data_IF_570119399405
#
_entry.id   IF_570119399405
#
_cell.length_a   1.000
_cell.length_b   1.000
_cell.length_c   1.000
_cell.angle_alpha   90.00
_cell.angle_beta   90.00
_cell.angle_gamma   90.00
#
_symmetry.space_group_name_H-M   'P 1'
#
loop_
_entity.id
_entity.type
_entity.pdbx_description
1 polymer ?
#
# COMPACT_ATOMS: atom_id res chain seq x y z
N UNK A 1 -65.07 -14.30 57.11
CA UNK A 1 -65.01 -13.40 58.61
C UNK A 1 -64.29 -12.43 57.89
N UNK A 2 -64.54 -11.41 57.73
CA UNK A 2 -64.31 -9.80 57.62
C UNK A 2 -63.92 -9.64 56.13
N UNK A 3 -64.63 -9.24 55.43
CA UNK A 3 -65.09 -7.56 55.06
C UNK A 3 -64.00 -7.44 54.06
N UNK A 4 -64.83 -6.57 52.69
CA UNK A 4 -64.70 -5.55 52.56
C UNK A 4 -63.34 -4.24 52.93
N UNK A 5 -63.00 -3.52 51.45
CA UNK A 5 -63.84 -2.88 50.76
C UNK A 5 -62.33 -2.06 49.03
N UNK A 6 -62.82 -1.88 48.11
CA UNK A 6 -62.77 -0.19 47.79
C UNK A 6 -61.00 -0.17 47.60
N UNK A 7 -60.58 0.32 46.49
CA UNK A 7 -60.80 1.66 45.32
C UNK A 7 -59.69 1.46 44.19
N UNK A 8 -60.84 2.11 43.56
CA UNK A 8 -60.67 2.40 41.86
C UNK A 8 -58.97 3.31 41.52
N UNK A 9 -58.18 3.28 40.71
CA UNK A 9 -57.71 4.33 39.76
C UNK A 9 -57.12 3.70 39.04
N UNK A 10 -57.08 3.76 37.33
CA UNK A 10 -56.87 4.92 36.71
C UNK A 10 -55.57 5.20 35.98
N UNK A 11 -55.07 5.10 35.04
CA UNK A 11 -54.69 5.30 33.69
C UNK A 11 -54.03 4.72 32.86
N UNK A 12 -54.51 4.62 31.52
CA UNK A 12 -53.97 5.25 30.16
C UNK A 12 -52.76 3.98 29.86
N UNK A 13 -53.06 2.93 28.70
CA UNK A 13 -52.10 2.71 27.81
C UNK A 13 -51.26 4.02 27.47
N UNK A 14 -50.07 3.72 28.27
CA UNK A 14 -48.94 4.48 26.64
C UNK A 14 -48.88 4.09 25.25
N UNK A 15 -48.59 4.84 24.50
CA UNK A 15 -47.93 4.05 23.38
C UNK A 15 -46.40 4.32 22.94
N UNK A 16 -45.98 3.04 23.37
CA UNK A 16 -44.39 3.09 23.20
C UNK A 16 -44.24 2.59 21.31
N UNK A 17 -44.13 4.44 20.95
CA UNK A 17 -42.87 4.41 20.38
C UNK A 17 -42.30 3.55 19.15
N UNK A 18 -42.33 3.54 18.15
CA UNK A 18 -41.73 2.62 17.66
C UNK A 18 -40.31 2.64 17.04
N UNK A 19 -39.37 2.19 17.65
CA UNK A 19 -38.07 2.18 17.85
C UNK A 19 -37.90 1.77 16.62
N UNK A 20 -37.31 2.95 15.67
CA UNK A 20 -36.46 3.05 14.78
C UNK A 20 -35.33 2.59 15.53
N UNK A 21 -34.52 1.09 14.83
CA UNK A 21 -33.25 0.75 14.95
C UNK A 21 -32.21 1.85 14.61
N UNK A 22 -31.71 2.41 14.70
CA UNK A 22 -30.38 3.26 14.18
C UNK A 22 -29.84 2.47 13.16
N UNK A 23 -30.43 2.46 12.04
CA UNK A 23 -29.23 1.98 10.70
C UNK A 23 -27.55 2.21 11.40
N UNK A 24 -26.77 1.47 11.53
CA UNK A 24 -25.59 1.38 11.54
C UNK A 24 -25.42 2.12 9.58
N UNK A 25 -24.65 3.33 9.79
CA UNK A 25 -23.96 3.74 8.93
C UNK A 25 -22.70 2.73 9.11
N UNK A 26 -22.70 1.59 8.32
CA UNK A 26 -21.97 0.92 7.62
C UNK A 26 -20.12 1.65 7.48
N UNK A 27 -19.86 2.11 8.68
CA UNK A 27 -18.22 3.27 8.17
C UNK A 27 -17.72 1.97 7.24
N UNK A 28 -17.61 2.43 6.14
CA UNK A 28 -17.37 2.02 4.85
C UNK A 28 -15.65 2.33 5.24
N UNK A 29 -14.87 1.28 5.87
CA UNK A 29 -13.40 1.16 5.94
C UNK A 29 -12.64 2.54 4.91
N UNK A 30 -12.27 3.66 5.58
CA UNK A 30 -11.22 4.04 4.55
C UNK A 30 -10.34 3.22 3.73
N UNK A 31 -10.14 3.90 2.39
CA UNK A 31 -9.17 2.91 1.78
C UNK A 31 -7.66 2.93 2.72
N UNK A 32 -7.45 1.46 3.09
CA UNK A 32 -6.08 1.45 3.44
C UNK A 32 -5.15 2.25 1.78
N UNK A 33 -4.44 2.90 2.20
CA UNK A 33 -3.50 3.09 1.73
C UNK A 33 -2.26 1.73 1.38
N UNK A 34 -2.42 1.26 -0.30
CA UNK A 34 -2.15 0.06 -0.87
C UNK A 34 -0.01 0.29 -1.05
N UNK A 35 0.53 -0.41 -0.07
CA UNK A 35 1.76 -0.65 -0.22
C UNK A 35 2.03 -1.54 -1.58
N UNK A 36 2.83 -1.62 -2.39
CA UNK A 36 3.44 -2.04 -3.49
C UNK A 36 5.06 -2.50 -3.79
N UNK A 37 5.41 -3.44 -3.52
CA UNK A 37 6.98 -3.20 -4.23
C UNK A 37 7.44 -4.17 -5.24
N UNK A 38 7.97 -2.70 -5.74
CA UNK A 38 8.39 -3.15 -7.28
C UNK A 38 10.06 -3.57 -7.04
N UNK A 39 10.07 -5.11 -7.27
CA UNK A 39 11.81 -5.59 -7.70
C UNK A 39 11.87 -4.79 -8.64
N UNK A 40 13.31 -4.53 -9.24
CA UNK A 40 13.74 -4.53 -10.45
C UNK A 40 15.62 -5.01 -10.40
N UNK A 41 15.98 -5.35 -11.68
CA UNK A 41 16.72 -6.03 -11.45
C UNK A 41 17.63 -5.93 -13.40
N UNK A 42 19.16 -6.90 -14.01
CA UNK A 42 19.53 -6.40 -14.97
C UNK A 42 19.78 -7.73 -15.01
N UNK A 43 19.35 -8.36 -16.37
CA UNK A 43 20.07 -9.47 -17.01
C UNK A 43 20.18 -9.02 -18.96
N UNK A 44 22.25 -9.60 -18.99
CA UNK A 44 22.09 -9.27 -20.18
C UNK A 44 21.96 -7.62 -20.39
N UNK A 45 22.06 -6.22 -19.56
CA UNK A 45 22.02 -5.24 -20.34
C UNK A 45 20.04 -5.09 -20.30
N UNK A 46 19.70 -6.08 -20.38
CA UNK A 46 17.75 -5.92 -20.24
C UNK A 46 17.52 -5.50 -18.57
N UNK A 47 16.76 -4.42 -18.34
CA UNK A 47 16.06 -4.18 -17.26
C UNK A 47 14.67 -5.05 -17.06
N UNK A 48 14.26 -5.81 -15.87
CA UNK A 48 13.40 -6.72 -16.08
C UNK A 48 13.03 -5.99 -14.50
N UNK A 49 11.55 -6.41 -14.53
CA UNK A 49 10.43 -6.10 -12.83
C UNK A 49 9.69 -6.88 -12.68
N UNK A 50 9.23 -6.72 -11.41
CA UNK A 50 7.78 -7.58 -10.94
C UNK A 50 7.37 -7.06 -9.84
N UNK A 51 6.28 -6.91 -9.98
CA UNK A 51 5.55 -6.20 -8.53
C UNK A 51 5.13 -7.39 -7.62
N UNK A 52 5.02 -7.01 -5.89
CA UNK A 52 4.31 -7.82 -5.48
C UNK A 52 3.75 -6.96 -4.20
N UNK A 53 2.97 -7.47 -3.23
CA UNK A 53 1.89 -7.19 -2.46
C UNK A 53 2.47 -7.63 -1.10
N UNK A 54 3.38 -8.31 -0.98
CA UNK A 54 3.72 -9.08 0.22
C UNK A 54 5.54 -8.19 0.11
N UNK A 55 5.81 -8.01 1.28
CA UNK A 55 7.09 -7.52 1.49
C UNK A 55 8.20 -8.79 1.41
N UNK A 56 8.23 -9.47 1.96
CA UNK A 56 9.24 -10.78 2.00
C UNK A 56 9.56 -11.26 1.26
N UNK A 57 8.12 -11.47 0.10
CA UNK A 57 8.55 -12.15 -1.00
C UNK A 57 8.70 -11.43 -1.95
N UNK A 58 8.56 -10.04 -1.73
CA UNK A 58 9.32 -9.51 -2.67
C UNK A 58 10.57 -9.09 -2.15
N UNK A 59 11.43 -8.80 -1.01
CA UNK A 59 12.73 -9.33 -0.41
C UNK A 59 13.56 -10.75 -0.97
N UNK A 60 12.50 -11.61 -0.63
CA UNK A 60 13.07 -13.05 -1.31
C UNK A 60 13.54 -13.04 -2.56
N UNK A 61 12.58 -12.33 -3.64
CA UNK A 61 12.57 -12.28 -4.60
C UNK A 61 13.92 -11.59 -5.48
N UNK A 62 14.27 -10.38 -4.64
CA UNK A 62 15.11 -9.40 -5.01
C UNK A 62 16.75 -9.83 -4.43
N UNK A 63 16.92 -10.65 -2.97
CA UNK A 63 17.90 -11.56 -2.72
C UNK A 63 18.75 -12.58 -3.68
N UNK A 64 17.72 -13.32 -4.18
CA UNK A 64 18.35 -14.55 -4.98
C UNK A 64 18.72 -13.37 -6.99
N UNK A 65 17.89 -12.44 -6.98
CA UNK A 65 18.30 -11.46 -8.49
C UNK A 65 19.23 -10.47 -8.34
N UNK A 66 19.90 -10.06 -7.28
CA UNK A 66 20.77 -9.28 -6.57
C UNK A 66 19.83 -7.55 -7.28
N UNK A 67 18.60 -7.17 -7.04
CA UNK A 67 17.91 -6.45 -7.46
C UNK A 67 17.58 -5.47 -6.65
N UNK A 68 17.24 -4.30 -7.35
CA UNK A 68 16.43 -3.20 -6.26
C UNK A 68 15.09 -3.30 -6.00
N UNK A 69 14.78 -3.10 -5.11
CA UNK A 69 13.49 -3.31 -4.15
C UNK A 69 12.69 -1.42 -3.65
N UNK A 70 11.88 -1.19 -4.57
CA UNK A 70 11.27 0.15 -4.22
C UNK A 70 9.73 -0.07 -3.59
N UNK A 71 9.42 0.35 -2.13
CA UNK A 71 8.25 0.65 -2.23
C UNK A 71 7.85 1.65 -2.30
N UNK A 72 6.65 1.12 -2.82
CA UNK A 72 5.31 2.44 -3.89
C UNK A 72 4.65 2.37 -2.68
N UNK A 73 4.14 3.63 -2.60
CA UNK A 73 2.53 4.34 -1.45
C UNK A 73 1.68 4.39 -2.20
N UNK A 74 0.47 4.13 -1.94
CA UNK A 74 -0.60 4.78 -2.05
C UNK A 74 -0.94 5.12 -3.90
N UNK A 75 -2.09 5.91 -4.39
CA UNK A 75 -2.35 6.15 -5.74
C UNK A 75 -1.64 7.60 -6.41
N UNK A 76 -0.63 7.75 -5.64
CA UNK A 76 0.29 9.20 -6.36
C UNK A 76 1.59 8.56 -6.52
N UNK A 77 1.64 7.50 -6.34
CA UNK A 77 3.23 6.19 -6.64
C UNK A 77 4.07 6.81 -5.54
N UNK A 78 3.72 7.36 -4.80
CA UNK A 78 4.39 7.64 -3.59
C UNK A 78 6.01 6.73 -3.59
N UNK A 79 7.05 6.80 -3.78
CA UNK A 79 8.40 5.80 -3.30
C UNK A 79 9.01 6.47 -2.22
N UNK A 80 8.15 6.06 -1.30
CA UNK A 80 8.61 5.55 0.36
C UNK A 80 10.31 5.19 0.47
N UNK A 81 10.80 4.36 -0.06
CA UNK A 81 11.94 3.56 -0.04
C UNK A 81 12.64 2.55 -0.98
N UNK A 82 14.01 2.88 -1.27
CA UNK A 82 14.96 1.85 -2.55
C UNK A 82 15.68 1.29 -1.46
N UNK A 83 15.35 -0.14 -1.88
CA UNK A 83 16.64 -0.70 -1.19
C UNK A 83 17.52 -1.35 -2.17
N UNK A 84 19.13 -1.44 -2.19
CA UNK A 84 19.84 -2.60 -3.18
C UNK A 84 20.34 -3.77 -2.16
N UNK A 85 19.70 -4.78 -3.61
CA UNK A 85 19.96 -5.97 -2.48
C UNK A 85 21.68 -6.31 -3.33
N UNK A 86 22.20 -5.86 -4.39
CA UNK A 86 23.50 -5.95 -4.84
C UNK A 86 24.57 -5.47 -3.68
N UNK A 87 24.36 -4.40 -3.32
CA UNK A 87 25.01 -3.72 -2.27
C UNK A 87 25.06 -4.20 -0.78
N UNK A 88 25.67 -4.74 -0.30
CA UNK A 88 25.72 -5.50 0.89
C UNK A 88 26.75 -4.35 2.31
N UNK A 89 26.38 -4.82 3.72
CA UNK A 89 27.01 -3.92 4.36
C UNK A 89 28.00 -5.01 4.68
N UNK A 90 28.88 -4.74 5.73
CA UNK A 90 29.64 -6.01 6.48
C UNK A 90 29.21 -6.90 6.89
N UNK A 91 28.12 -6.72 7.64
CA UNK A 91 26.88 -8.05 8.27
C UNK A 91 26.09 -8.80 7.09
N UNK A 92 26.36 -8.40 5.75
CA UNK A 92 26.04 -8.71 5.01
C UNK A 92 24.56 -8.18 3.94
N UNK A 93 23.69 -7.47 4.66
CA UNK A 93 22.46 -6.71 4.84
C UNK A 93 22.44 -6.24 3.97
N UNK A 94 21.18 -6.16 2.84
CA UNK A 94 21.30 -5.02 1.90
C UNK A 94 21.35 -3.58 2.14
N UNK A 95 21.60 -2.45 1.50
CA UNK A 95 21.87 -1.29 1.48
C UNK A 95 20.43 -0.52 1.38
N UNK A 96 20.73 0.96 1.85
CA UNK A 96 19.66 1.98 0.95
C UNK A 96 20.46 2.14 -0.32
N UNK A 97 19.39 2.30 -1.19
CA UNK A 97 19.93 2.73 -2.85
C UNK A 97 20.60 4.05 -2.43
N UNK A 98 21.55 4.65 -3.01
CA UNK A 98 22.37 5.70 -3.41
C UNK A 98 22.36 6.46 -4.73
N UNK A 99 21.17 8.01 -4.63
CA UNK A 99 21.60 8.79 -6.04
C UNK A 99 22.70 8.81 -6.03
N UNK A 100 22.72 8.60 -7.38
CA UNK A 100 23.97 8.89 -8.36
C UNK A 100 23.55 10.02 -9.37
N UNK A 101 24.64 11.24 -9.49
CA UNK A 101 24.82 12.09 -10.85
C UNK A 101 25.54 11.20 -11.88
N UNK A 102 25.00 10.52 -12.63
CA UNK A 102 25.83 10.19 -13.85
C UNK A 102 26.48 11.37 -14.43
N UNK A 103 27.65 11.07 -14.37
CA UNK A 103 28.59 12.77 -14.68
C UNK A 103 28.43 12.54 -16.38
N UNK A 104 28.24 11.88 -17.19
CA UNK A 104 28.08 11.81 -18.46
C UNK A 104 26.49 11.54 -19.12
N UNK A 105 26.58 12.03 -20.43
CA UNK A 105 25.75 12.19 -20.94
C UNK A 105 24.97 10.52 -20.84
N UNK A 106 23.63 10.24 -20.12
CA UNK A 106 23.13 8.82 -20.08
C UNK A 106 22.80 8.15 -21.76
N UNK A 107 23.89 7.73 -22.45
CA UNK A 107 24.05 7.03 -23.83
C UNK A 107 23.00 5.80 -23.38
N UNK A 108 21.61 6.33 -22.64
CA UNK A 108 20.92 5.04 -22.20
C UNK A 108 20.54 4.47 -23.80
N UNK A 109 21.04 3.29 -24.38
CA UNK A 109 20.63 3.02 -25.49
C UNK A 109 19.52 2.37 -25.90
N UNK A 110 18.43 2.76 -24.76
CA UNK A 110 17.16 2.48 -25.22
C UNK A 110 16.56 3.82 -25.28
N UNK A 111 17.01 4.77 -24.95
CA UNK A 111 16.33 6.63 -25.29
C UNK A 111 16.69 6.36 -27.32
N UNK A 112 15.26 6.95 -27.76
CA UNK A 112 14.78 7.44 -29.03
C UNK A 112 16.38 7.91 -29.28
N UNK A 113 16.92 7.37 -30.46
CA UNK A 113 18.23 8.18 -30.82
C UNK A 113 17.22 9.71 -31.96
N UNK A 114 17.98 10.71 -31.46
CA UNK A 114 17.20 11.79 -32.54
C UNK A 114 17.40 11.41 -33.99
N UNK A 115 16.11 11.55 -34.67
CA UNK A 115 15.81 11.23 -36.03
C UNK A 115 17.00 12.08 -36.70
N UNK A 116 18.07 12.00 -37.72
CA UNK A 116 18.68 12.90 -38.02
C UNK A 116 17.80 13.51 -39.09
N UNK A 117 18.30 15.06 -39.08
CA UNK A 117 17.24 15.96 -39.68
C UNK A 117 18.21 15.79 -41.02
N UNK A 118 18.39 15.42 -41.82
CA UNK A 118 18.20 15.20 -42.94
C UNK A 118 18.45 16.36 -43.57
N UNK A 119 19.03 17.18 -44.24
CA UNK A 119 19.28 18.16 -44.96
C UNK A 119 19.41 18.85 -46.32
#
# INVERSE_FOLDING_TARGET
>A
MLKESVESNGASVPPTETRKCPMKKTRTPAPKEQVLYLVLWWQTQTPYAAVFDDEVAACAAASVRNALVIEVRGTRLKIDRVVDYYRRDDAGRPMPAEWREVAAPALLPWAPRPKPAFG
#
